data_IF_615657546528
#
_entry.id   IF_615657546528
#
_cell.length_a   1.000
_cell.length_b   1.000
_cell.length_c   1.000
_cell.angle_alpha   90.00
_cell.angle_beta   90.00
_cell.angle_gamma   90.00
#
_symmetry.space_group_name_H-M   'P 1'
#
loop_
_entity.id
_entity.type
_entity.pdbx_description
1 polymer ?
#
# COMPACT_ATOMS: atom_id res chain seq x y z
N UNK A 1 19.88 14.33 -25.02
CA UNK A 1 19.51 12.71 -25.23
C UNK A 1 18.09 12.27 -25.96
N UNK A 2 17.89 12.00 -26.69
CA UNK A 2 16.64 11.53 -27.62
C UNK A 2 16.14 10.27 -26.59
N UNK A 3 14.91 9.87 -25.73
CA UNK A 3 14.74 8.36 -25.48
C UNK A 3 13.82 7.70 -26.44
N UNK A 4 14.66 6.40 -26.69
CA UNK A 4 13.90 5.42 -27.64
C UNK A 4 12.51 5.36 -27.37
N UNK A 5 11.78 5.58 -28.75
CA UNK A 5 10.57 5.68 -28.81
C UNK A 5 10.00 4.14 -28.66
N UNK A 6 9.76 3.80 -27.43
CA UNK A 6 9.33 2.03 -27.71
C UNK A 6 7.76 2.28 -28.97
N UNK A 7 7.94 1.38 -29.43
CA UNK A 7 6.44 1.24 -30.32
C UNK A 7 5.03 1.03 -29.47
N UNK A 8 4.71 1.66 -29.32
CA UNK A 8 3.27 1.67 -28.15
C UNK A 8 1.92 0.97 -28.49
N UNK A 9 2.26 0.25 -28.21
CA UNK A 9 1.19 -1.35 -27.76
C UNK A 9 -0.17 0.24 -28.00
N UNK A 10 -1.31 0.06 -28.68
CA UNK A 10 -2.23 0.99 -28.39
C UNK A 10 -3.37 0.64 -27.53
N UNK A 11 -3.21 1.19 -26.42
CA UNK A 11 -4.16 1.55 -25.33
C UNK A 11 -3.60 2.40 -24.08
N UNK A 12 -2.73 1.87 -23.19
CA UNK A 12 -1.97 2.24 -22.37
C UNK A 12 -1.67 3.89 -22.02
N UNK A 13 -1.98 4.46 -21.26
CA UNK A 13 -1.37 5.88 -20.72
C UNK A 13 -0.19 6.13 -19.76
N UNK A 14 0.38 6.69 -19.70
CA UNK A 14 1.55 7.25 -18.71
C UNK A 14 1.14 7.07 -17.61
N UNK A 15 -0.22 7.38 -17.10
CA UNK A 15 -0.43 7.04 -15.80
C UNK A 15 -0.93 5.79 -15.24
N UNK A 16 -1.45 4.51 -16.20
CA UNK A 16 -1.66 3.57 -16.00
C UNK A 16 -0.58 2.97 -15.85
N UNK A 17 0.71 3.11 -16.98
CA UNK A 17 2.01 2.10 -16.46
C UNK A 17 2.21 2.72 -15.33
N UNK A 18 2.52 4.26 -14.75
CA UNK A 18 3.02 4.24 -13.40
C UNK A 18 2.15 4.02 -12.00
N UNK A 19 0.63 3.93 -12.40
CA UNK A 19 0.08 3.42 -11.31
C UNK A 19 0.18 1.70 -11.18
N UNK A 20 -0.18 1.05 -12.17
CA UNK A 20 0.82 -0.42 -12.76
C UNK A 20 1.85 -0.56 -11.71
N UNK A 21 3.14 0.07 -11.83
CA UNK A 21 4.53 -0.06 -11.64
C UNK A 21 3.96 -0.19 -9.80
N UNK A 22 3.66 1.23 -9.74
CA UNK A 22 3.07 1.34 -7.63
C UNK A 22 2.69 0.28 -6.99
N UNK A 23 1.67 -0.26 -7.81
CA UNK A 23 0.92 -1.33 -7.51
C UNK A 23 1.94 -2.57 -7.42
N UNK A 24 2.32 -3.21 -8.29
CA UNK A 24 3.67 -4.16 -8.28
C UNK A 24 4.83 -4.22 -7.34
N UNK A 25 5.04 -2.24 -7.00
CA UNK A 25 6.31 -2.60 -5.99
C UNK A 25 5.74 -2.39 -4.84
N UNK A 26 3.92 -2.28 -4.50
CA UNK A 26 4.15 -2.66 -3.03
C UNK A 26 3.64 -3.59 -2.88
N UNK A 27 3.32 -4.59 -3.65
CA UNK A 27 3.25 -5.79 -3.42
C UNK A 27 4.53 -6.88 -3.46
N UNK A 28 5.26 -6.09 -4.04
CA UNK A 28 6.75 -6.68 -3.89
C UNK A 28 7.63 -5.99 -2.58
N UNK A 29 6.90 -4.77 -2.18
CA UNK A 29 7.70 -4.64 -0.67
C UNK A 29 6.68 -5.79 0.52
N UNK A 30 5.64 -5.72 -0.08
CA UNK A 30 4.93 -6.38 1.17
C UNK A 30 5.25 -7.97 1.19
N UNK A 31 5.99 -8.98 -0.18
CA UNK A 31 6.00 -10.17 -0.06
C UNK A 31 7.69 -10.83 0.09
N UNK A 32 8.39 -9.23 0.09
CA UNK A 32 9.63 -8.81 0.90
C UNK A 32 10.31 -8.94 2.14
N UNK A 33 8.59 -8.22 3.39
CA UNK A 33 8.93 -8.20 4.35
C UNK A 33 9.32 -9.44 5.23
N UNK A 34 9.91 -8.95 5.99
CA UNK A 34 10.49 -9.92 7.18
C UNK A 34 10.51 -9.70 8.81
N UNK A 35 9.50 -8.71 9.19
CA UNK A 35 9.13 -8.20 10.67
C UNK A 35 7.91 -7.51 10.79
N UNK A 36 7.72 -6.79 10.01
CA UNK A 36 6.56 -5.90 10.47
C UNK A 36 6.88 -5.52 8.72
N UNK A 37 4.80 -4.93 9.06
CA UNK A 37 3.99 -3.83 8.10
C UNK A 37 2.86 -3.17 8.97
N UNK A 38 3.36 -2.32 8.51
CA UNK A 38 1.88 -1.15 9.42
C UNK A 38 1.11 -0.46 8.14
N UNK A 39 -0.15 -0.76 7.67
CA UNK A 39 -0.79 -0.31 6.92
C UNK A 39 -2.04 1.03 6.91
N UNK A 40 -1.58 2.38 7.19
CA UNK A 40 -2.74 3.39 7.53
C UNK A 40 -3.27 3.87 5.96
N UNK A 41 -4.66 3.21 5.29
CA UNK A 41 -5.07 3.40 4.15
C UNK A 41 -6.60 4.08 4.55
N UNK A 42 -6.76 4.76 3.94
CA UNK A 42 -8.20 5.52 4.23
C UNK A 42 -9.26 4.62 2.97
N UNK A 43 -9.45 4.38 1.71
CA UNK A 43 -10.23 3.64 1.21
C UNK A 43 -9.74 2.22 -0.08
N UNK A 44 -10.07 1.33 1.11
CA UNK A 44 -9.28 0.06 0.06
C UNK A 44 -10.08 -1.31 0.37
N UNK A 45 -10.29 -1.04 -1.28
CA UNK A 45 -11.09 -2.51 -2.09
C UNK A 45 -10.07 -3.59 -2.76
N UNK A 46 -8.78 -3.12 -3.20
CA UNK A 46 -8.04 -3.59 -4.15
C UNK A 46 -7.38 -4.99 -3.06
N UNK A 47 -7.92 -6.13 -4.10
CA UNK A 47 -7.96 -7.69 -2.99
C UNK A 47 -6.85 -8.47 -2.80
N UNK A 48 -5.63 -7.88 -4.02
CA UNK A 48 -4.19 -8.48 -4.27
C UNK A 48 -3.59 -7.92 -3.56
N UNK A 49 -3.56 -6.68 -3.26
CA UNK A 49 -2.86 -6.20 -1.59
C UNK A 49 -2.78 -6.98 -0.92
N UNK A 50 -4.43 -6.96 -0.16
CA UNK A 50 -4.85 -8.09 0.80
C UNK A 50 -4.28 -9.61 1.25
N UNK A 51 -4.36 -10.53 -0.54
CA UNK A 51 -3.58 -11.45 -0.22
C UNK A 51 -2.34 -11.44 -0.15
N UNK A 52 -1.65 -10.42 -0.73
CA UNK A 52 -0.21 -10.22 -0.39
C UNK A 52 0.10 -10.35 0.81
N UNK A 53 -0.98 -9.23 1.78
CA UNK A 53 -0.23 -9.02 3.21
C UNK A 53 -0.41 -10.12 3.86
N UNK A 54 -1.43 -11.00 3.98
CA UNK A 54 -1.87 -12.53 4.37
C UNK A 54 -0.80 -13.21 4.05
N UNK A 55 -0.41 -13.33 2.74
CA UNK A 55 0.86 -13.92 2.51
C UNK A 55 2.02 -13.66 3.98
N UNK A 56 2.08 -12.35 3.74
CA UNK A 56 3.41 -11.89 4.48
C UNK A 56 3.16 -12.40 6.29
N UNK A 57 1.79 -12.23 6.75
CA UNK A 57 1.22 -13.16 7.89
C UNK A 57 1.57 -14.03 8.03
N UNK A 58 1.17 -14.90 6.95
CA UNK A 58 1.95 -16.73 7.17
C UNK A 58 3.29 -17.21 7.12
N UNK A 59 3.83 -15.90 6.67
CA UNK A 59 5.51 -16.00 7.25
C UNK A 59 5.95 -15.54 8.37
N UNK A 60 5.28 -14.98 9.28
CA UNK A 60 5.37 -14.50 10.51
C UNK A 60 5.52 -13.33 10.54
N UNK A 61 5.72 -12.47 9.79
CA UNK A 61 5.42 -10.82 9.53
C UNK A 61 4.21 -10.05 10.66
N UNK A 62 4.71 -9.67 11.39
CA UNK A 62 3.61 -8.62 12.16
C UNK A 62 2.96 -7.51 11.40
N UNK A 63 1.61 -7.85 11.06
CA UNK A 63 0.78 -7.01 9.61
C UNK A 63 -0.60 -6.05 11.51
N UNK A 64 -0.13 -5.19 10.69
CA UNK A 64 -1.21 -3.59 11.29
C UNK A 64 -1.55 -2.95 10.14
N UNK A 65 -2.97 -3.03 10.44
CA UNK A 65 -3.55 -2.34 9.59
C UNK A 65 -5.00 -1.29 10.32
N UNK A 66 -4.64 0.07 9.65
CA UNK A 66 -5.76 1.30 10.28
C UNK A 66 -6.70 1.28 8.71
N UNK A 67 -7.89 1.28 8.64
CA UNK A 67 -8.78 1.86 7.66
C UNK A 67 -10.24 1.95 8.37
N UNK A 68 -11.05 2.79 7.21
CA UNK A 68 -12.03 2.96 7.50
C UNK A 68 -13.11 2.03 7.36
N UNK A 69 -14.29 2.39 8.20
CA UNK A 69 -14.92 0.93 8.12
C UNK A 69 -16.57 1.49 7.08
N UNK A 70 -16.32 0.66 5.91
CA UNK A 70 -17.42 0.98 5.19
C UNK A 70 -17.97 -0.18 4.39
N UNK A 71 -19.14 -0.34 3.77
CA UNK A 71 -19.24 -1.65 2.76
C UNK A 71 -19.01 -1.54 1.58
N UNK A 72 -18.31 -0.84 1.04
CA UNK A 72 -17.83 -1.03 -0.48
C UNK A 72 -16.76 -1.89 -0.19
N UNK A 73 -16.05 -1.98 1.05
CA UNK A 73 -14.35 -2.52 1.20
C UNK A 73 -14.72 -3.85 2.20
N UNK A 74 -15.94 -4.78 2.16
CA UNK A 74 -16.05 -5.64 2.48
C UNK A 74 -15.62 -7.21 2.10
N UNK A 75 -15.01 -7.35 0.91
CA UNK A 75 -14.41 -8.05 0.00
C UNK A 75 -12.89 -8.28 0.35
N UNK A 76 -12.30 -6.95 0.05
CA UNK A 76 -11.11 -6.64 0.31
C UNK A 76 -10.65 -7.07 2.06
N UNK A 77 -11.61 -6.38 3.10
CA UNK A 77 -11.07 -6.36 4.22
C UNK A 77 -11.68 -8.48 5.00
N UNK A 78 -12.79 -8.46 4.33
CA UNK A 78 -12.48 -10.44 4.73
C UNK A 78 -11.08 -11.07 4.07
N UNK A 79 -10.74 -10.86 2.88
CA UNK A 79 -9.70 -11.42 3.10
C UNK A 79 -8.57 -11.05 4.20
N UNK A 80 -8.09 -9.74 4.75
CA UNK A 80 -7.93 -9.36 5.67
C UNK A 80 -7.65 -10.21 7.08
N UNK A 81 -9.09 -10.37 7.45
CA UNK A 81 -9.85 -10.59 8.92
C UNK A 81 -9.57 -12.27 8.67
N UNK A 82 -9.94 -12.99 7.53
CA UNK A 82 -9.78 -14.43 7.28
C UNK A 82 -8.82 -14.44 7.28
N UNK A 83 -7.61 -14.18 7.07
CA UNK A 83 -6.18 -14.26 7.06
C UNK A 83 -5.32 -13.86 8.26
N UNK A 84 -6.78 -13.50 9.74
CA UNK A 84 -5.64 -13.73 10.80
C UNK A 84 -5.29 -11.89 11.07
N UNK A 85 -5.43 -11.00 10.20
CA UNK A 85 -5.32 -9.85 10.50
C UNK A 85 -6.03 -8.86 10.89
N UNK A 86 -6.02 -8.29 12.18
CA UNK A 86 -6.77 -7.41 12.83
C UNK A 86 -7.08 -6.16 12.14
N UNK A 87 -8.38 -5.56 12.28
CA UNK A 87 -8.38 -4.19 11.39
C UNK A 87 -8.40 -3.26 12.73
N UNK A 88 -7.91 -2.12 12.43
CA UNK A 88 -8.29 -1.18 13.69
C UNK A 88 -8.88 -0.39 12.74
N UNK A 89 -10.20 0.46 13.03
CA UNK A 89 -11.21 1.43 12.33
C UNK A 89 -10.87 2.91 12.70
N UNK A 90 -10.21 3.93 12.00
CA UNK A 90 -10.23 5.24 11.98
C UNK A 90 -11.04 6.00 10.46
N UNK A 91 -11.33 7.37 10.65
CA UNK A 91 -11.55 8.09 9.50
C UNK A 91 -10.30 8.60 9.17
N UNK A 92 -9.10 8.34 9.18
CA UNK A 92 -7.74 9.06 8.68
C UNK A 92 -7.73 8.81 7.44
N UNK A 93 -7.34 10.16 6.69
CA UNK A 93 -7.34 10.34 5.11
C UNK A 93 -5.79 9.59 4.40
N UNK A 94 -5.12 9.19 5.54
CA UNK A 94 -3.82 8.53 5.35
C UNK A 94 -4.01 7.25 3.96
N UNK A 95 -2.56 7.54 3.57
CA UNK A 95 -2.19 6.04 2.70
C UNK A 95 -0.91 6.12 2.42
N UNK A 96 -0.29 5.59 3.40
CA UNK A 96 1.20 4.91 3.47
C UNK A 96 1.30 3.37 4.08
N UNK A 97 2.52 3.35 3.88
CA UNK A 97 2.45 1.73 4.44
C UNK A 97 4.32 1.85 5.04
N UNK A 98 4.31 1.12 6.33
CA UNK A 98 5.58 1.30 6.79
C UNK A 98 6.11 -0.38 7.01
N UNK A 99 7.34 -0.85 6.19
CA UNK A 99 7.69 -1.84 6.13
C UNK A 99 9.22 -2.34 6.68
N UNK A 100 9.27 -3.05 7.93
CA UNK A 100 10.19 -3.38 8.61
C UNK A 100 11.06 -1.91 9.04
N UNK A 101 10.30 -1.48 9.26
CA UNK A 101 10.78 -0.21 10.15
C UNK A 101 11.67 0.79 9.62
N UNK A 102 11.74 0.46 8.15
CA UNK A 102 13.27 1.26 7.70
C UNK A 102 12.91 1.31 5.69
N UNK A 103 11.80 0.95 5.56
CA UNK A 103 10.91 1.29 3.94
C UNK A 103 9.65 1.49 4.51
N UNK A 104 9.37 3.16 3.91
CA UNK A 104 8.06 3.91 4.04
C UNK A 104 7.96 4.41 2.36
N UNK A 105 6.25 3.88 2.32
CA UNK A 105 5.61 3.72 1.01
C UNK A 105 4.60 5.24 1.32
N UNK A 106 4.31 6.07 0.58
CA UNK A 106 3.74 7.06 0.84
C UNK A 106 3.06 7.40 -0.72
N UNK A 107 2.01 8.32 -0.38
CA UNK A 107 1.31 8.88 -2.09
C UNK A 107 -0.30 9.01 -1.71
N UNK A 108 -0.82 9.28 -3.08
CA UNK A 108 -2.38 9.68 -2.72
C UNK A 108 -3.05 8.95 -3.28
N UNK A 109 -2.83 7.42 -3.73
CA UNK A 109 -3.54 6.52 -4.52
C UNK A 109 -4.39 5.85 -3.16
N UNK A 110 -5.91 5.54 -3.03
CA UNK A 110 -6.43 4.88 -2.10
C UNK A 110 -5.88 3.41 -3.01
N UNK A 111 -6.25 2.21 -2.32
CA UNK A 111 -6.10 1.18 -2.62
C UNK A 111 -7.29 0.39 -3.04
N UNK A 112 -7.54 1.17 -4.31
CA UNK A 112 -8.41 0.40 -5.08
C UNK A 112 -8.42 0.16 -6.46
N UNK A 113 -8.86 -0.64 -6.91
CA UNK A 113 -8.94 -0.77 -8.66
C UNK A 113 -8.73 0.41 -9.16
N UNK A 114 -9.86 1.63 -9.36
CA UNK A 114 -10.06 2.92 -9.77
C UNK A 114 -8.26 3.86 -9.20
N UNK A 115 -7.91 4.11 -8.19
CA UNK A 115 -6.82 4.76 -7.64
C UNK A 115 -5.59 3.98 -8.32
N UNK A 116 -5.64 2.58 -8.89
CA UNK A 116 -4.62 1.97 -9.28
C UNK A 116 -4.65 1.48 -11.02
N UNK A 117 -5.69 2.60 -11.55
CA UNK A 117 -6.05 2.26 -13.16
C UNK A 117 -6.40 3.43 -13.52
N UNK A 118 -7.20 4.48 -13.01
CA UNK A 118 -7.72 5.61 -13.39
C UNK A 118 -7.64 6.81 -12.90
N UNK A 119 -7.08 6.97 -12.19
CA UNK A 119 -6.66 8.52 -11.21
C UNK A 119 -4.87 8.70 -11.57
N UNK A 120 -4.97 9.43 -11.58
CA UNK A 120 -3.78 11.16 -11.73
C UNK A 120 -3.56 10.72 -10.46
N UNK A 121 -2.36 9.62 -9.85
CA UNK A 121 -1.74 9.39 -8.90
C UNK A 121 -0.53 9.60 -9.03
N UNK A 122 0.43 9.98 -6.97
CA UNK A 122 1.70 9.76 -6.90
C UNK A 122 1.71 8.80 -6.11
N UNK A 123 3.20 8.44 -6.09
CA UNK A 123 4.08 7.55 -5.14
C UNK A 123 4.94 7.57 -4.69
N UNK A 124 5.78 7.66 -3.50
CA UNK A 124 6.87 7.69 -3.01
C UNK A 124 7.63 6.22 -2.37
N UNK A 125 8.59 5.60 -2.44
CA UNK A 125 9.09 4.86 -1.69
C UNK A 125 9.97 5.61 -0.85
N UNK A 126 10.59 5.77 -0.06
CA UNK A 126 11.87 5.94 0.86
C UNK A 126 12.49 4.71 1.32
N UNK A 127 13.48 4.55 1.33
CA UNK A 127 14.28 3.57 1.98
C UNK A 127 15.49 4.21 2.97
N UNK A 128 15.78 3.29 3.66
CA UNK A 128 16.81 3.51 4.96
C UNK A 128 16.44 4.71 5.88
N UNK A 129 15.21 4.50 6.20
CA UNK A 129 14.44 5.91 7.24
C UNK A 129 16.02 5.79 8.18
N UNK A 130 15.91 7.65 8.55
CA UNK A 130 16.76 7.32 8.92
C UNK A 130 15.71 7.56 10.58
N UNK A 131 16.52 7.36 11.59
CA UNK A 131 15.91 7.03 13.26
C UNK A 131 14.78 8.04 13.41
N UNK A 132 15.00 9.71 13.12
CA UNK A 132 14.56 10.79 13.37
C UNK A 132 13.10 10.79 12.18
N UNK A 133 13.61 10.41 11.17
CA UNK A 133 12.12 9.67 10.06
C UNK A 133 11.28 8.98 10.49
N UNK A 134 11.88 7.58 11.06
CA UNK A 134 10.86 6.60 11.89
C UNK A 134 10.54 7.11 13.18
N UNK A 135 11.21 8.29 14.02
CA UNK A 135 9.76 8.51 15.25
C UNK A 135 9.28 9.46 14.93
N UNK A 136 9.15 10.07 13.72
CA UNK A 136 7.96 10.80 13.27
C UNK A 136 6.81 10.32 12.89
N UNK A 137 7.41 8.80 11.56
CA UNK A 137 6.28 7.67 10.99
C UNK A 137 5.32 7.41 12.53
N UNK A 138 6.67 6.82 13.15
CA UNK A 138 5.80 6.33 14.78
C UNK A 138 4.57 6.92 15.59
N UNK A 139 5.00 8.21 15.53
CA UNK A 139 4.19 9.67 16.03
C UNK A 139 2.94 9.06 15.28
N UNK A 140 3.17 9.68 14.23
CA UNK A 140 1.48 9.67 12.52
C UNK A 140 0.57 8.11 12.87
N UNK A 141 1.75 7.15 13.43
CA UNK A 141 1.00 5.94 13.74
C UNK A 141 0.00 5.97 15.06
N UNK A 142 0.71 6.33 16.10
CA UNK A 142 0.59 6.51 17.30
C UNK A 142 -1.27 7.63 17.38
N UNK A 143 -0.87 8.52 16.52
CA UNK A 143 -2.06 9.40 16.37
C UNK A 143 -3.30 8.64 15.91
N UNK A 144 -3.41 7.44 15.57
CA UNK A 144 -4.61 6.81 14.51
C UNK A 144 -5.76 6.33 15.43
#
# INVERSE_FOLDING_TARGET
>A
MSFPTQNLIPSRTIEWDLNFLAQNKIIELIDDAKSSIKVAMNVWSYKDISRALVRAKQRGVDVQIVTIQSNKLQEAIAILTSGGIPIKWSESHYKWMLVDDYTFVNGSPNWTVNGFSRSDESFIVLYDLSSEQLSVIYSMWNHL
#
